data_IF_878599658262
#
_entry.id   IF_878599658262
#
_cell.length_a   1.000
_cell.length_b   1.000
_cell.length_c   1.000
_cell.angle_alpha   90.00
_cell.angle_beta   90.00
_cell.angle_gamma   90.00
#
_symmetry.space_group_name_H-M   'P 1'
#
loop_
_entity.id
_entity.type
_entity.pdbx_description
1 polymer ?
#
# COMPACT_ATOMS: atom_id res chain seq x y z
N UNK A 1 -7.16 -16.50 26.03
CA UNK A 1 -7.66 -17.41 26.52
C UNK A 1 -6.26 -18.47 27.07
N UNK A 2 -6.83 -18.30 28.90
CA UNK A 2 -5.53 -19.36 29.28
C UNK A 2 -6.43 -20.58 29.69
N UNK A 3 -5.86 -21.43 29.13
CA UNK A 3 -5.81 -22.69 29.28
C UNK A 3 -7.66 -23.55 28.90
N UNK A 4 -8.02 -22.87 28.10
CA UNK A 4 -9.22 -22.71 28.06
C UNK A 4 -9.26 -22.39 26.10
N UNK A 5 -10.16 -23.41 25.17
CA UNK A 5 -10.14 -23.26 24.30
C UNK A 5 -12.17 -23.05 23.54
N UNK A 6 -11.71 -21.45 23.66
CA UNK A 6 -13.42 -21.18 22.83
C UNK A 6 -13.18 -20.89 21.27
N UNK A 7 -14.25 -21.42 21.08
CA UNK A 7 -14.96 -20.47 19.61
C UNK A 7 -14.54 -19.14 19.69
N UNK A 8 -14.12 -18.35 18.88
CA UNK A 8 -13.91 -16.71 19.09
C UNK A 8 -14.51 -16.43 17.84
N UNK A 9 -15.59 -15.81 16.78
CA UNK A 9 -15.69 -15.93 15.52
C UNK A 9 -16.70 -14.46 15.38
N UNK A 10 -16.67 -14.08 13.91
CA UNK A 10 -17.43 -13.14 13.80
C UNK A 10 -17.47 -11.27 14.62
N UNK A 11 -16.33 -11.60 14.85
CA UNK A 11 -16.18 -10.50 15.49
C UNK A 11 -15.44 -8.92 14.84
N UNK A 12 -15.12 -8.16 15.82
CA UNK A 12 -14.32 -7.01 15.19
C UNK A 12 -13.57 -6.81 16.57
N UNK A 13 -12.07 -6.79 16.35
CA UNK A 13 -11.49 -6.87 17.79
C UNK A 13 -10.61 -5.88 17.68
N UNK A 14 -10.63 -4.44 18.11
CA UNK A 14 -10.15 -3.32 17.55
C UNK A 14 -9.61 -2.36 18.83
N UNK A 15 -8.16 -2.09 18.29
CA UNK A 15 -7.91 -1.11 20.18
C UNK A 15 -7.67 -1.28 21.12
N UNK A 16 -7.43 -2.76 21.46
CA UNK A 16 -7.46 -2.88 22.33
C UNK A 16 -6.06 -2.89 22.56
N UNK A 17 -5.44 -2.91 24.02
CA UNK A 17 -4.11 -2.69 24.03
C UNK A 17 -3.90 -3.73 25.28
N UNK A 18 -2.42 -4.65 25.16
CA UNK A 18 -1.99 -5.68 26.33
C UNK A 18 -0.17 -5.73 26.56
N UNK A 19 0.00 -6.54 27.41
CA UNK A 19 1.18 -6.90 27.24
C UNK A 19 1.73 -8.19 26.15
N UNK A 20 1.12 -8.88 26.15
CA UNK A 20 1.14 -10.14 24.72
C UNK A 20 -0.58 -9.92 24.08
N UNK A 21 -0.30 -10.08 22.73
CA UNK A 21 -2.16 -10.18 22.39
C UNK A 21 -2.86 -9.32 22.33
N UNK A 22 -2.11 -8.18 21.97
CA UNK A 22 -3.28 -7.23 22.09
C UNK A 22 -4.88 -7.22 21.26
N UNK A 23 -4.97 -8.19 20.33
CA UNK A 23 -6.43 -9.01 20.13
C UNK A 23 -6.79 -10.04 20.69
N UNK A 24 -5.91 -11.08 20.84
CA UNK A 24 -6.01 -12.47 21.48
C UNK A 24 -4.44 -13.16 22.16
N UNK A 25 -4.92 -13.00 23.22
CA UNK A 25 -3.95 -13.90 23.77
C UNK A 25 -3.83 -14.89 23.63
N UNK A 26 -3.24 -16.17 23.25
CA UNK A 26 -3.33 -17.56 24.19
C UNK A 26 -2.26 -18.27 24.80
N UNK A 27 -2.91 -18.45 25.66
CA UNK A 27 -1.45 -19.23 26.58
C UNK A 27 -2.00 -20.63 27.29
N UNK A 28 -1.17 -21.94 26.91
CA UNK A 28 -1.62 -23.24 26.96
C UNK A 28 -3.31 -22.81 26.11
N UNK A 29 -3.53 -23.30 25.32
CA UNK A 29 -4.51 -22.83 25.05
C UNK A 29 -4.82 -22.80 23.02
N UNK A 30 -6.05 -23.69 22.58
CA UNK A 30 -6.02 -24.33 21.49
C UNK A 30 -7.53 -23.21 20.82
N UNK A 31 -7.74 -22.20 21.17
CA UNK A 31 -8.69 -21.20 20.30
C UNK A 31 -9.00 -22.06 19.00
N UNK A 32 -10.78 -21.83 18.51
CA UNK A 32 -10.93 -21.67 17.40
C UNK A 32 -11.31 -20.23 16.91
N UNK A 33 -10.37 -19.80 16.21
CA UNK A 33 -10.34 -18.22 16.04
C UNK A 33 -11.23 -18.39 14.08
N UNK A 34 -12.14 -17.56 14.24
CA UNK A 34 -12.98 -17.85 12.82
C UNK A 34 -13.96 -16.66 12.05
N UNK A 35 -13.80 -16.09 10.96
CA UNK A 35 -14.41 -15.02 10.23
C UNK A 35 -14.10 -13.79 11.18
N UNK A 36 -12.77 -13.36 12.07
CA UNK A 36 -12.76 -12.04 12.78
C UNK A 36 -12.16 -11.13 12.12
N UNK A 37 -12.12 -9.93 12.56
CA UNK A 37 -11.61 -8.95 11.66
C UNK A 37 -11.06 -8.43 13.22
N UNK A 38 -9.13 -8.61 12.85
CA UNK A 38 -8.49 -8.34 14.28
C UNK A 38 -7.66 -7.14 13.77
N UNK A 39 -7.76 -5.67 14.36
CA UNK A 39 -7.00 -4.75 13.79
C UNK A 39 -6.84 -3.41 14.49
N UNK A 40 -5.66 -2.51 14.37
CA UNK A 40 -5.66 -1.66 15.51
C UNK A 40 -5.20 -2.02 16.53
N UNK A 41 -4.63 -2.93 16.85
CA UNK A 41 -4.23 -3.76 18.71
C UNK A 41 -3.12 -3.52 18.90
N UNK A 42 -2.73 -3.24 19.93
CA UNK A 42 -1.27 -2.51 20.48
C UNK A 42 -0.90 -3.97 21.30
N UNK A 43 0.51 -4.35 21.52
CA UNK A 43 0.94 -4.96 22.55
C UNK A 43 2.50 -4.81 23.13
N UNK A 44 2.25 -4.17 23.98
CA UNK A 44 3.68 -3.92 24.08
C UNK A 44 4.97 -4.78 23.73
N UNK A 45 4.89 -5.95 24.02
CA UNK A 45 5.68 -6.73 23.58
C UNK A 45 5.40 -7.52 22.35
N UNK A 46 4.58 -8.92 22.33
CA UNK A 46 4.72 -9.63 21.59
C UNK A 46 3.34 -9.84 21.50
N UNK A 47 2.85 -10.23 20.06
CA UNK A 47 1.78 -10.09 18.93
C UNK A 47 0.71 -9.59 19.05
N UNK A 48 1.12 -8.73 18.53
CA UNK A 48 -0.31 -7.22 18.67
C UNK A 48 -1.75 -7.55 18.09
N UNK A 49 -1.80 -8.29 17.22
CA UNK A 49 -3.02 -8.96 16.95
C UNK A 49 -3.16 -10.25 17.75
N UNK A 50 -2.31 -11.50 17.25
CA UNK A 50 -2.62 -12.52 17.83
C UNK A 50 -1.39 -12.93 18.60
N UNK A 51 -0.91 -13.53 19.98
CA UNK A 51 0.14 -13.80 20.80
C UNK A 51 -0.13 -15.50 21.01
N UNK A 52 0.86 -16.20 20.63
CA UNK A 52 0.46 -17.70 20.94
C UNK A 52 1.82 -17.91 21.74
N UNK A 53 1.20 -18.33 23.19
CA UNK A 53 2.67 -19.00 23.98
C UNK A 53 2.09 -20.58 24.86
N UNK A 54 3.08 -20.91 25.27
CA UNK A 54 2.99 -22.12 25.74
C UNK A 54 2.06 -23.32 25.31
N UNK A 55 2.63 -23.75 23.87
CA UNK A 55 2.30 -24.74 23.63
C UNK A 55 0.65 -24.61 22.73
N UNK A 56 0.45 -23.03 22.38
CA UNK A 56 -0.66 -22.95 21.88
C UNK A 56 -0.72 -23.16 20.69
N UNK A 57 -1.60 -23.43 20.08
CA UNK A 57 -2.01 -24.04 18.52
C UNK A 57 -3.33 -23.78 18.07
N UNK A 58 -3.68 -22.52 18.02
CA UNK A 58 -5.17 -22.28 17.43
C UNK A 58 -5.25 -22.52 15.93
N UNK A 59 -6.37 -23.11 15.74
CA UNK A 59 -7.04 -22.63 14.33
C UNK A 59 -7.52 -21.33 14.40
N UNK A 60 -7.00 -20.41 12.78
CA UNK A 60 -7.07 -19.50 12.21
C UNK A 60 -7.82 -19.70 11.29
N UNK A 61 -9.13 -19.01 10.66
CA UNK A 61 -9.49 -18.88 9.52
C UNK A 61 -10.61 -18.08 9.03
N UNK A 62 -10.35 -17.75 7.81
CA UNK A 62 -10.84 -16.42 7.28
C UNK A 62 -11.03 -15.12 8.11
N UNK A 63 -10.19 -15.28 8.92
CA UNK A 63 -10.17 -14.29 9.67
C UNK A 63 -9.03 -13.12 9.24
N UNK A 64 -8.99 -11.61 9.26
CA UNK A 64 -8.27 -10.60 9.22
C UNK A 64 -7.49 -10.00 10.21
N UNK A 65 -5.85 -10.15 10.03
CA UNK A 65 -5.20 -9.41 11.02
C UNK A 65 -4.29 -8.66 10.52
N UNK A 66 -4.22 -7.42 11.16
CA UNK A 66 -4.06 -6.73 9.92
C UNK A 66 -3.55 -5.12 10.76
N UNK A 67 -2.81 -4.38 10.52
CA UNK A 67 -2.14 -3.06 11.22
C UNK A 67 -2.47 -3.03 12.77
N UNK A 68 -1.87 -4.46 12.99
CA UNK A 68 -1.95 -4.19 14.37
C UNK A 68 -0.24 -3.89 15.15
N UNK A 69 0.05 -3.34 16.28
CA UNK A 69 1.66 -3.40 16.56
C UNK A 69 2.20 -3.92 18.00
N UNK A 70 3.62 -4.33 17.86
CA UNK A 70 4.26 -5.20 18.76
C UNK A 70 5.22 -4.82 18.67
N UNK A 71 6.61 -4.77 19.54
CA UNK A 71 8.07 -4.95 19.69
C UNK A 71 8.08 -6.31 18.82
N UNK A 72 7.95 -7.49 18.95
CA UNK A 72 8.04 -8.36 17.97
C UNK A 72 6.51 -9.10 17.88
N UNK A 73 6.47 -9.09 16.34
CA UNK A 73 5.27 -10.00 15.70
C UNK A 73 3.98 -9.17 15.45
N UNK A 74 4.04 -7.95 15.18
CA UNK A 74 3.02 -7.15 14.94
C UNK A 74 1.34 -7.94 14.71
N UNK A 75 1.18 -9.05 13.51
CA UNK A 75 0.28 -9.38 13.83
C UNK A 75 -0.18 -10.32 14.43
N UNK A 76 0.95 -11.42 14.22
CA UNK A 76 1.00 -12.84 14.66
C UNK A 76 2.40 -13.06 15.29
N UNK A 77 2.48 -13.36 16.91
CA UNK A 77 4.05 -13.92 17.67
C UNK A 77 2.92 -14.98 17.48
N UNK A 78 4.27 -16.44 17.53
CA UNK A 78 4.23 -17.11 17.96
C UNK A 78 5.52 -18.35 18.76
N UNK A 79 5.91 -18.32 19.83
CA UNK A 79 6.52 -19.00 20.57
C UNK A 79 7.42 -20.03 19.80
N UNK A 80 8.43 -20.20 20.04
CA UNK A 80 9.30 -21.82 19.35
C UNK A 80 8.62 -22.77 20.02
N UNK A 81 7.35 -23.06 21.14
CA UNK A 81 6.83 -23.85 21.64
C UNK A 81 5.21 -24.50 20.65
N UNK A 82 5.00 -22.94 20.08
CA UNK A 82 3.32 -22.63 19.50
C UNK A 82 3.63 -23.39 18.07
N UNK A 83 3.06 -23.40 17.79
CA UNK A 83 2.15 -23.97 16.19
C UNK A 83 0.88 -23.53 15.42
N UNK A 84 -0.03 -22.01 15.07
CA UNK A 84 -0.77 -21.54 15.08
C UNK A 84 -1.16 -22.14 13.44
N UNK A 85 -2.29 -22.85 13.58
CA UNK A 85 -2.38 -23.26 12.11
C UNK A 85 -3.70 -22.39 10.95
N UNK A 86 -2.87 -21.57 10.15
CA UNK A 86 -3.56 -20.26 10.02
C UNK A 86 -3.45 -20.51 8.20
N UNK A 87 -4.73 -20.71 7.89
CA UNK A 87 -5.71 -20.55 6.27
C UNK A 87 -6.78 -20.24 6.02
N UNK A 88 -6.92 -19.50 4.65
CA UNK A 88 -7.62 -18.80 3.74
C UNK A 88 -7.81 -17.44 4.81
N UNK A 89 -6.91 -16.80 5.07
CA UNK A 89 -6.82 -15.44 5.75
C UNK A 89 -5.75 -14.49 5.19
N UNK A 90 -6.29 -13.40 6.20
CA UNK A 90 -5.55 -12.41 5.22
C UNK A 90 -4.78 -11.72 6.56
N UNK A 91 -3.20 -11.80 6.43
CA UNK A 91 -2.31 -11.73 7.38
C UNK A 91 -1.07 -10.29 6.99
N UNK A 92 -1.25 -9.05 7.37
CA UNK A 92 -0.26 -8.05 7.32
C UNK A 92 1.03 -9.14 7.33
N UNK A 93 2.27 -8.34 6.45
CA UNK A 93 3.15 -9.03 6.16
C UNK A 93 3.54 -10.55 5.49
N UNK A 94 2.25 -11.28 5.35
CA UNK A 94 2.06 -12.83 4.88
C UNK A 94 2.31 -13.71 6.11
N UNK A 95 1.34 -14.71 6.16
CA UNK A 95 1.59 -16.11 6.91
C UNK A 95 1.37 -17.39 6.33
N UNK A 96 2.48 -18.41 6.16
CA UNK A 96 2.58 -19.77 5.59
C UNK A 96 1.08 -20.16 5.79
N UNK A 97 0.73 -20.86 4.57
CA UNK A 97 -0.91 -21.40 4.84
C UNK A 97 -1.33 -21.65 3.43
N UNK A 98 -2.29 -22.37 3.69
CA UNK A 98 -2.98 -22.71 2.34
C UNK A 98 -3.90 -21.36 2.44
N UNK A 99 -4.41 -20.97 1.64
CA UNK A 99 -5.58 -19.59 1.12
C UNK A 99 -5.22 -18.49 2.03
N UNK A 100 -4.21 -18.10 2.43
CA UNK A 100 -3.57 -17.15 3.00
C UNK A 100 -3.23 -15.84 1.41
N UNK A 101 -3.59 -14.93 2.52
CA UNK A 101 -3.23 -13.51 1.46
C UNK A 101 -2.53 -12.65 2.58
N UNK A 102 -2.02 -11.93 1.46
CA UNK A 102 -1.30 -10.72 2.44
C UNK A 102 -1.69 -9.31 1.28
N UNK A 103 -2.61 -8.52 1.88
CA UNK A 103 -3.07 -7.32 1.18
C UNK A 103 -3.92 -6.55 2.02
N UNK A 104 -4.04 -5.23 1.71
CA UNK A 104 -4.48 -4.25 2.34
C UNK A 104 -6.25 -4.35 2.03
N UNK A 105 -6.54 -4.92 3.42
CA UNK A 105 -7.84 -5.21 3.59
C UNK A 105 -9.30 -4.21 2.42
N UNK A 106 -8.69 -2.73 2.73
CA UNK A 106 -9.43 -1.69 2.48
C UNK A 106 -10.72 -1.67 2.80
N UNK A 107 -10.80 -1.23 4.34
CA UNK A 107 -11.55 -0.83 5.54
C UNK A 107 -12.35 0.53 4.71
N UNK A 108 -13.94 0.97 4.98
CA UNK A 108 -14.51 1.77 3.99
C UNK A 108 -13.85 3.61 4.53
N UNK A 109 -13.83 3.25 6.48
CA UNK A 109 -13.24 4.39 6.81
C UNK A 109 -13.14 3.92 8.50
N UNK A 110 -12.11 3.55 8.57
CA UNK A 110 -11.35 2.52 9.79
C UNK A 110 -11.54 3.46 11.13
N UNK A 111 -10.63 4.70 10.67
CA UNK A 111 -10.78 5.82 11.72
C UNK A 111 -11.90 6.26 12.29
N UNK A 112 -12.77 5.70 11.59
CA UNK A 112 -14.54 6.07 12.04
C UNK A 112 -15.17 4.83 12.54
N UNK A 113 -14.29 3.69 12.62
CA UNK A 113 -14.99 2.31 13.21
C UNK A 113 -15.23 1.28 12.53
N UNK A 114 -15.73 2.18 11.15
CA UNK A 114 -16.11 1.50 10.03
C UNK A 114 -15.13 0.41 9.27
N UNK A 115 -15.32 -0.73 9.71
CA UNK A 115 -14.44 -2.08 9.07
C UNK A 115 -15.06 -3.08 8.12
N UNK A 116 -16.30 -2.21 7.64
CA UNK A 116 -16.34 -3.25 6.43
C UNK A 116 -15.78 -2.81 5.38
N UNK A 117 -15.69 -4.25 3.96
CA UNK A 117 -14.79 -3.83 3.31
C UNK A 117 -15.45 -2.85 2.40
N UNK A 118 -14.04 -2.19 1.21
CA UNK A 118 -14.55 -1.71 0.02
C UNK A 118 -15.01 -2.65 -1.27
N UNK A 119 -15.52 -2.33 -2.00
CA UNK A 119 -15.72 -3.39 -3.22
C UNK A 119 -14.68 -4.03 -3.91
N UNK A 120 -13.76 -3.45 -4.31
CA UNK A 120 -12.53 -3.90 -4.71
C UNK A 120 -11.54 -4.32 -3.58
N UNK A 121 -11.82 -4.80 -2.60
CA UNK A 121 -10.75 -5.48 -1.31
C UNK A 121 -10.91 -6.95 -2.10
N UNK A 122 -9.35 -7.41 -1.73
CA UNK A 122 -8.55 -8.96 -2.16
C UNK A 122 -9.36 -9.62 -1.26
N UNK A 123 -9.89 -9.15 -0.07
CA UNK A 123 -10.68 -9.87 1.10
C UNK A 123 -12.18 -10.30 0.35
N UNK A 124 -12.64 -10.21 -0.79
CA UNK A 124 -13.65 -10.62 -0.69
C UNK A 124 -13.76 -11.70 -1.84
N UNK A 125 -14.27 -12.88 -1.50
CA UNK A 125 -14.77 -14.22 -1.80
C UNK A 125 -13.49 -15.23 -2.07
N UNK A 126 -12.37 -14.66 -1.27
CA UNK A 126 -10.91 -15.53 -0.96
C UNK A 126 -10.96 -16.32 0.09
N UNK A 127 -11.93 -16.31 0.67
CA UNK A 127 -12.07 -17.22 2.30
C UNK A 127 -12.29 -18.67 2.08
N UNK A 128 -12.33 -19.70 2.73
CA UNK A 128 -12.42 -21.04 2.84
C UNK A 128 -14.14 -21.04 1.96
N UNK A 129 -14.44 -21.70 1.08
CA UNK A 129 -15.65 -21.71 0.54
C UNK A 129 -16.16 -21.19 -0.28
N UNK A 130 -15.04 -19.54 -0.73
CA UNK A 130 -15.20 -18.30 -1.10
C UNK A 130 -16.43 -17.43 -0.80
N UNK A 131 -16.16 -17.90 0.87
CA UNK A 131 -16.89 -16.21 1.59
C UNK A 131 -15.61 -15.27 1.73
N UNK A 132 -15.94 -14.20 2.37
CA UNK A 132 -15.39 -12.95 2.09
C UNK A 132 -14.85 -13.46 3.59
N UNK A 133 -13.33 -12.64 4.15
CA UNK A 133 -12.10 -12.77 5.02
C UNK A 133 -12.91 -12.00 5.66
N UNK A 134 -12.74 -12.11 7.21
CA UNK A 134 -13.16 -11.03 8.35
C UNK A 134 -14.36 -11.06 8.43
N UNK A 135 -14.77 -9.98 9.41
CA UNK A 135 -15.87 -9.55 10.36
C UNK A 135 -17.42 -9.12 9.79
N UNK A 136 -16.69 -8.61 8.45
CA UNK A 136 -17.82 -7.55 7.50
C UNK A 136 -17.44 -8.13 6.40
N UNK A 137 -18.67 -8.46 5.87
CA UNK A 137 -18.69 -7.99 3.90
C UNK A 137 -18.34 -6.49 3.70
N UNK A 138 -19.22 -6.40 2.12
CA UNK A 138 -19.01 -5.25 1.36
C UNK A 138 -19.68 -4.03 1.83
N UNK A 139 -19.19 -2.58 2.33
CA UNK A 139 -19.96 -1.89 2.48
C UNK A 139 -19.68 -0.46 2.40
N UNK A 140 -19.14 -0.31 1.34
CA UNK A 140 -19.02 1.10 0.48
C UNK A 140 -18.13 0.45 -0.82
N UNK A 141 -18.98 1.31 -1.81
CA UNK A 141 -18.22 0.80 -3.08
C UNK A 141 -16.69 1.75 -3.30
N UNK A 142 -16.08 1.59 -3.78
CA UNK A 142 -14.78 2.48 -4.20
C UNK A 142 -15.55 3.15 -5.53
N UNK A 143 -16.06 4.51 -5.11
CA UNK A 143 -16.29 5.19 -6.51
C UNK A 143 -14.87 6.20 -6.57
N UNK A 144 -14.73 5.84 -8.17
CA UNK A 144 -13.43 6.00 -9.02
C UNK A 144 -14.00 7.31 -8.84
N UNK A 145 -14.21 8.47 -7.51
CA UNK A 145 -13.70 10.01 -7.76
C UNK A 145 -12.30 10.31 -7.34
N UNK A 146 -11.88 10.32 -8.27
CA UNK A 146 -10.57 11.27 -8.11
C UNK A 146 -10.17 11.70 -6.94
N UNK A 147 -10.44 11.48 -5.45
CA UNK A 147 -10.23 12.56 -4.53
C UNK A 147 -10.02 11.55 -3.02
N UNK A 148 -8.55 10.82 -3.52
CA UNK A 148 -7.51 10.83 -2.48
C UNK A 148 -6.02 10.49 -3.03
N UNK A 149 -5.65 10.91 -4.60
CA UNK A 149 -4.15 10.68 -4.72
C UNK A 149 -3.29 11.25 -3.57
N UNK A 150 -3.06 10.83 -2.22
CA UNK A 150 -1.83 11.07 -1.52
C UNK A 150 -0.75 10.19 -2.31
N UNK A 151 -0.79 10.51 -3.16
CA UNK A 151 1.07 10.10 -4.16
C UNK A 151 1.87 10.99 -3.09
N UNK A 152 2.16 9.82 -2.45
CA UNK A 152 3.86 10.12 -1.00
C UNK A 152 4.28 11.50 -2.01
N UNK A 153 4.54 12.63 -1.13
CA UNK A 153 4.78 13.63 -1.36
C UNK A 153 6.28 13.21 -1.77
N UNK A 154 6.94 13.96 -3.04
CA UNK A 154 8.50 13.46 -3.13
C UNK A 154 9.01 13.88 -2.39
N UNK A 155 10.09 13.25 -1.79
CA UNK A 155 11.54 13.23 -0.90
C UNK A 155 12.56 14.28 -1.29
N UNK A 156 12.64 14.34 -2.80
CA UNK A 156 13.61 15.11 -3.56
C UNK A 156 13.46 15.64 -4.90
N UNK A 157 13.88 15.97 -5.82
CA UNK A 157 13.45 16.73 -7.10
C UNK A 157 14.35 15.32 -7.85
N UNK A 158 13.41 15.22 -8.64
CA UNK A 158 13.80 14.53 -9.79
C UNK A 158 13.22 14.53 -11.39
N UNK A 159 13.93 14.45 -12.44
CA UNK A 159 14.00 14.31 -13.36
C UNK A 159 13.86 12.75 -14.17
N UNK A 160 12.67 12.03 -14.49
CA UNK A 160 12.76 10.64 -14.85
C UNK A 160 12.83 10.48 -16.40
N UNK A 161 13.32 9.50 -16.97
CA UNK A 161 13.34 9.20 -18.24
C UNK A 161 12.05 9.59 -18.64
N UNK A 162 12.26 10.05 -20.03
CA UNK A 162 10.91 9.99 -20.57
C UNK A 162 10.26 9.04 -21.21
N UNK A 163 8.93 8.61 -21.55
CA UNK A 163 8.32 7.31 -21.67
C UNK A 163 6.93 7.31 -23.22
N UNK A 164 7.10 7.00 -24.23
CA UNK A 164 8.02 5.92 -24.46
C UNK A 164 9.30 6.68 -24.93
N UNK A 165 10.84 5.92 -25.45
CA UNK A 165 12.04 6.77 -25.93
C UNK A 165 12.31 5.31 -26.45
N UNK A 166 12.33 5.14 -27.74
CA UNK A 166 12.40 6.23 -28.69
C UNK A 166 10.88 6.38 -28.59
N UNK A 167 10.11 7.57 -29.27
CA UNK A 167 8.83 8.02 -29.69
C UNK A 167 8.80 8.63 -30.85
N UNK A 168 7.57 8.10 -31.01
CA UNK A 168 6.53 8.54 -32.14
C UNK A 168 5.35 8.60 -32.27
N UNK A 169 4.29 10.35 -32.44
CA UNK A 169 5.32 11.07 -32.42
C UNK A 169 5.20 12.17 -31.23
N UNK A 170 4.97 11.06 -29.81
CA UNK A 170 4.29 11.94 -28.40
C UNK A 170 5.05 11.16 -27.57
N UNK A 171 5.49 11.52 -26.32
CA UNK A 171 6.14 11.12 -25.71
C UNK A 171 5.67 11.41 -23.88
N UNK A 172 5.90 11.29 -22.62
CA UNK A 172 5.90 11.63 -21.30
C UNK A 172 6.93 12.07 -20.58
N UNK A 173 7.09 13.16 -20.53
CA UNK A 173 7.88 13.46 -19.21
C UNK A 173 7.69 13.54 -17.99
N UNK A 174 8.19 12.77 -17.21
CA UNK A 174 7.87 13.14 -15.56
C UNK A 174 8.79 13.42 -14.86
N UNK A 175 8.18 14.63 -13.79
CA UNK A 175 9.29 14.99 -13.10
C UNK A 175 8.61 15.15 -11.27
N UNK A 176 9.71 15.35 -10.22
CA UNK A 176 9.13 15.32 -8.91
C UNK A 176 9.15 16.77 -8.31
N UNK A 177 8.71 17.28 -7.31
CA UNK A 177 9.06 18.43 -6.54
C UNK A 177 8.71 18.43 -5.29
N UNK A 178 9.55 18.37 -4.32
CA UNK A 178 9.59 18.10 -2.61
C UNK A 178 8.94 19.28 -2.40
N UNK A 179 8.89 20.55 -2.72
CA UNK A 179 8.47 21.32 -2.23
C UNK A 179 7.71 22.29 -3.18
N UNK A 180 6.80 23.70 -3.00
CA UNK A 180 6.77 24.64 -3.92
C UNK A 180 7.88 25.33 -5.00
N UNK A 181 7.80 25.44 -5.90
CA UNK A 181 8.49 26.55 -6.29
C UNK A 181 8.70 26.54 -7.91
N UNK A 182 8.94 27.26 -8.87
CA UNK A 182 9.05 27.90 -9.64
C UNK A 182 10.08 26.78 -10.51
N UNK A 183 9.12 26.59 -11.81
CA UNK A 183 9.45 25.17 -12.40
C UNK A 183 9.74 25.99 -13.72
N UNK A 184 11.09 25.44 -14.74
CA UNK A 184 11.15 25.58 -16.16
C UNK A 184 11.52 24.11 -16.47
N UNK A 185 10.81 23.88 -17.62
CA UNK A 185 11.30 22.69 -18.17
C UNK A 185 11.33 22.61 -19.77
N UNK A 186 12.23 23.25 -20.68
CA UNK A 186 12.68 23.51 -21.76
C UNK A 186 12.46 21.99 -22.95
N UNK A 187 12.48 21.89 -23.90
CA UNK A 187 13.37 20.76 -24.97
C UNK A 187 14.60 21.74 -25.74
N UNK A 188 14.92 21.27 -25.90
CA UNK A 188 16.46 21.75 -27.07
C UNK A 188 16.78 20.70 -28.06
N UNK A 189 16.99 21.38 -29.23
CA UNK A 189 17.62 20.50 -30.58
C UNK A 189 18.94 20.50 -29.92
N UNK A 190 20.06 19.62 -30.88
CA UNK A 190 21.17 19.09 -30.58
C UNK A 190 22.16 19.91 -30.77
N UNK A 191 21.75 21.32 -31.05
CA UNK A 191 22.64 22.71 -31.41
C UNK A 191 22.32 23.53 -29.68
N UNK A 192 21.49 22.70 -29.02
CA UNK A 192 21.50 23.88 -27.94
C UNK A 192 19.94 24.65 -27.91
N UNK A 193 19.59 25.15 -29.32
CA UNK A 193 18.67 25.54 -29.62
C UNK A 193 17.17 25.04 -28.93
N UNK A 194 16.42 26.11 -28.02
CA UNK A 194 15.41 25.96 -27.65
C UNK A 194 14.36 25.95 -28.87
N UNK A 195 13.59 24.35 -28.34
CA UNK A 195 12.41 24.17 -29.62
C UNK A 195 10.93 24.91 -28.82
N UNK A 196 10.75 24.50 -27.39
CA UNK A 196 9.44 24.55 -26.65
C UNK A 196 9.74 24.84 -25.23
N UNK A 197 8.88 25.53 -24.50
CA UNK A 197 8.91 25.17 -22.87
C UNK A 197 7.54 24.74 -22.49
N UNK A 198 7.65 23.51 -21.96
CA UNK A 198 6.71 22.56 -21.48
C UNK A 198 5.59 23.26 -19.89
N UNK A 199 6.72 23.81 -19.52
CA UNK A 199 6.38 24.18 -18.16
C UNK A 199 7.05 25.59 -17.55
N UNK A 200 7.10 26.57 -17.38
CA UNK A 200 7.24 27.93 -17.17
C UNK A 200 5.97 28.75 -15.73
N UNK A 201 5.91 27.99 -14.79
CA UNK A 201 5.20 28.37 -13.87
C UNK A 201 5.47 28.11 -12.34
N UNK A 202 4.66 28.53 -11.27
CA UNK A 202 5.24 28.02 -9.93
C UNK A 202 3.94 26.75 -9.51
N UNK A 203 4.73 25.63 -9.36
CA UNK A 203 4.17 24.08 -8.79
C UNK A 203 4.08 23.93 -7.85
N UNK A 204 3.08 23.32 -6.88
CA UNK A 204 3.37 22.82 -5.45
C UNK A 204 4.24 21.54 -5.65
N UNK A 205 4.12 21.15 -4.36
CA UNK A 205 4.95 19.85 -3.83
C UNK A 205 4.21 18.46 -4.84
N UNK A 206 4.75 17.55 -5.40
CA UNK A 206 3.90 16.87 -6.38
C UNK A 206 5.08 15.95 -7.10
N UNK A 207 3.86 14.91 -7.97
CA UNK A 207 4.44 14.60 -9.46
C UNK A 207 4.02 14.81 -10.27
N UNK A 208 4.94 15.18 -11.35
CA UNK A 208 4.01 15.78 -12.33
C UNK A 208 4.55 14.83 -13.99
N UNK A 209 3.16 14.89 -14.97
CA UNK A 209 3.59 14.45 -16.17
C UNK A 209 2.99 15.71 -17.15
N UNK A 210 4.12 15.74 -18.01
CA UNK A 210 3.70 16.54 -19.09
C UNK A 210 3.81 15.36 -20.35
N UNK A 211 3.09 15.72 -21.56
CA UNK A 211 3.17 15.15 -22.71
C UNK A 211 4.00 16.19 -23.59
N UNK A 212 4.33 16.32 -24.44
CA UNK A 212 5.80 16.53 -25.10
C UNK A 212 5.10 15.29 -26.87
N UNK A 213 4.57 16.65 -27.51
CA UNK A 213 4.09 16.49 -29.41
C UNK A 213 5.79 16.53 -30.69
N UNK A 214 6.40 15.91 -30.76
CA UNK A 214 7.20 16.13 -32.10
C UNK A 214 6.64 15.91 -33.30
N UNK A 215 5.28 15.96 -33.29
CA UNK A 215 5.09 16.09 -34.97
C UNK A 215 5.32 16.88 -36.05
N UNK A 216 5.52 18.19 -35.52
CA UNK A 216 6.52 19.23 -36.35
C UNK A 216 7.78 19.48 -36.40
N UNK A 217 8.62 18.15 -35.61
CA UNK A 217 9.76 17.66 -35.75
C UNK A 217 10.73 16.70 -36.49
N UNK A 218 11.78 16.90 -37.03
CA UNK A 218 12.50 16.11 -37.97
C UNK A 218 12.74 14.80 -36.69
N UNK A 219 13.20 13.67 -37.25
CA UNK A 219 13.88 12.55 -36.57
C UNK A 219 15.20 12.75 -36.02
N UNK A 220 15.36 12.73 -34.60
CA UNK A 220 16.93 13.04 -34.47
C UNK A 220 16.76 13.12 -32.80
N UNK A 221 17.67 13.46 -31.97
CA UNK A 221 18.20 13.61 -31.21
C UNK A 221 18.02 14.31 -30.36
N UNK A 222 16.70 14.89 -29.21
CA UNK A 222 16.79 16.49 -28.41
C UNK A 222 16.96 16.14 -27.10
N UNK A 223 17.48 17.40 -26.33
CA UNK A 223 17.19 17.13 -25.21
C UNK A 223 15.84 17.77 -24.27
N UNK A 224 15.48 17.70 -23.02
CA UNK A 224 14.99 18.37 -22.41
C UNK A 224 15.99 18.97 -20.96
N UNK A 225 15.57 19.53 -20.26
CA UNK A 225 16.25 19.85 -19.15
C UNK A 225 15.51 20.82 -18.38
N UNK A 226 15.46 20.68 -16.94
CA UNK A 226 14.24 20.97 -15.98
C UNK A 226 15.35 22.24 -15.06
N UNK A 227 14.88 23.12 -14.55
CA UNK A 227 15.68 23.88 -13.42
C UNK A 227 14.49 24.19 -12.72
N UNK A 228 14.48 24.02 -11.30
CA UNK A 228 13.79 24.13 -10.39
C UNK A 228 14.60 24.76 -8.75
N UNK A 229 14.77 25.81 -8.38
CA UNK A 229 15.58 26.21 -7.54
C UNK A 229 17.18 26.41 -7.85
N UNK A 230 18.12 25.04 -7.50
CA UNK A 230 19.36 24.99 -7.23
C UNK A 230 19.42 23.72 -7.73
N UNK A 231 18.28 23.00 -8.33
CA UNK A 231 17.96 21.79 -9.20
C UNK A 231 18.20 21.99 -10.65
N UNK A 232 19.24 21.29 -11.30
CA UNK A 232 19.17 21.22 -12.79
C UNK A 232 19.44 19.67 -13.60
N UNK A 233 18.53 19.71 -13.90
CA UNK A 233 18.75 18.14 -14.56
C UNK A 233 18.85 18.04 -15.88
N UNK A 234 19.14 17.67 -17.02
CA UNK A 234 19.47 17.50 -18.57
C UNK A 234 19.01 16.09 -18.45
N UNK A 235 17.86 15.23 -19.58
CA UNK A 235 18.28 13.81 -20.59
C UNK A 235 18.08 14.22 -22.13
N UNK A 236 18.03 13.17 -22.56
CA UNK A 236 18.17 12.65 -23.61
C UNK A 236 17.07 12.08 -24.21
N UNK A 237 16.31 12.62 -25.26
CA UNK A 237 15.03 11.37 -25.87
C UNK A 237 15.65 11.27 -27.31
N UNK A 238 14.82 10.57 -28.01
CA UNK A 238 15.05 10.30 -29.56
C UNK A 238 13.63 9.90 -29.97
N UNK A 239 13.55 10.98 -31.33
CA UNK A 239 12.59 11.22 -32.21
C UNK A 239 13.05 10.04 -32.82
N UNK A 240 11.93 9.01 -33.41
CA UNK A 240 11.55 8.22 -34.44
C UNK A 240 10.33 8.77 -35.34
N UNK A 241 10.44 9.25 -36.85
CA UNK A 241 8.93 9.20 -37.73
C UNK A 241 8.71 7.56 -38.56
#
# INVERSE_FOLDING_TARGET
CSNSSPTISNNIIVRNSALEGGGVSCDGANPTITGNTITENTADSLGGGIFCGNSSNPVITNTIVWNDSAEVGSEIFADGTSIPNITYSNVQGGWSGMGNIDCDPFFCSPDTGNYYLADNSCCIGTGEGGVDIGALGIGCTVTSTNELNTDLLPSHFALYPNYPNPFNPTTKIKFSLPQIVEVTLIVYDVRGKEVISLVDEVLPAGHYEVAFEGADLSSGVYFYRIQAEQFVQSRKMLLIK
#
